data_IF_391012814482
#
_entry.id   IF_391012814482
#
_cell.length_a   1.000
_cell.length_b   1.000
_cell.length_c   1.000
_cell.angle_alpha   90.00
_cell.angle_beta   90.00
_cell.angle_gamma   90.00
#
_symmetry.space_group_name_H-M   'P 1'
#
loop_
_entity.id
_entity.type
_entity.pdbx_description
1 polymer ?
#
# COMPACT_ATOMS: atom_id res chain seq x y z
N UNK A 1 -15.46 -0.49 -3.87
CA UNK A 1 -14.54 -0.81 -2.81
C UNK A 1 -15.15 0.10 -1.50
N UNK A 2 -15.65 -0.71 -0.34
CA UNK A 2 -15.94 0.12 0.67
C UNK A 2 -15.32 -0.63 2.19
N UNK A 3 -14.55 0.09 3.15
CA UNK A 3 -13.67 -0.42 3.95
C UNK A 3 -14.07 0.70 5.01
N UNK A 4 -13.56 -0.14 6.28
CA UNK A 4 -13.75 0.52 7.39
C UNK A 4 -12.83 -0.10 8.24
N UNK A 5 -11.74 0.93 8.83
CA UNK A 5 -10.71 0.21 9.53
C UNK A 5 -10.12 1.68 10.91
N UNK A 6 -9.59 0.88 12.17
CA UNK A 6 -8.65 2.00 12.58
C UNK A 6 -7.96 2.64 11.68
N UNK A 7 -7.46 4.13 11.94
CA UNK A 7 -6.86 4.72 11.48
C UNK A 7 -5.00 4.75 11.71
N UNK A 8 -5.00 4.51 12.67
CA UNK A 8 -3.70 4.01 13.22
C UNK A 8 -2.95 3.02 12.73
N UNK A 9 -3.71 1.55 12.13
CA UNK A 9 -3.21 0.39 11.55
C UNK A 9 -3.47 0.87 9.96
N UNK A 10 -4.37 1.31 8.90
CA UNK A 10 -3.61 2.00 7.88
C UNK A 10 -2.71 2.94 7.83
N UNK A 11 -2.31 3.64 9.18
CA UNK A 11 -0.97 4.70 8.92
C UNK A 11 0.26 3.68 9.38
N UNK A 12 0.28 2.69 10.35
CA UNK A 12 1.36 2.11 9.98
C UNK A 12 1.82 1.25 8.83
N UNK A 13 0.32 0.81 8.05
CA UNK A 13 1.03 -0.25 7.33
C UNK A 13 1.32 0.69 5.80
N UNK A 14 0.49 1.60 5.66
CA UNK A 14 0.71 2.63 4.71
C UNK A 14 2.33 3.14 5.14
N UNK A 15 2.83 3.40 5.79
CA UNK A 15 4.30 4.28 6.03
C UNK A 15 5.42 3.00 5.90
N UNK A 16 4.91 1.52 5.94
CA UNK A 16 5.48 0.70 5.22
C UNK A 16 6.04 0.68 4.12
N UNK A 17 4.64 0.81 3.35
CA UNK A 17 4.55 -0.08 1.77
C UNK A 17 5.34 1.62 1.10
N UNK A 18 4.98 3.15 1.70
CA UNK A 18 5.18 4.08 1.14
C UNK A 18 6.63 4.46 0.58
N UNK A 19 7.56 3.40 1.48
CA UNK A 19 9.35 3.94 1.45
C UNK A 19 9.72 3.43 0.44
N UNK A 20 8.98 2.64 -0.20
CA UNK A 20 9.69 1.67 -1.79
C UNK A 20 8.79 2.69 -3.24
N UNK A 21 7.77 3.52 -2.69
CA UNK A 21 7.13 4.29 -3.80
C UNK A 21 8.87 5.56 -4.29
N UNK A 22 9.09 5.93 -5.25
CA UNK A 22 9.78 6.83 -5.57
C UNK A 22 8.91 7.80 -5.71
N UNK A 23 9.63 9.29 -5.33
CA UNK A 23 8.77 10.76 -5.88
C UNK A 23 8.55 10.88 -7.28
N UNK A 24 9.88 10.52 -7.77
CA UNK A 24 10.02 10.72 -9.23
C UNK A 24 10.22 9.95 -9.90
N UNK A 25 8.77 9.44 -10.25
CA UNK A 25 8.62 8.01 -11.49
C UNK A 25 8.58 8.49 -12.53
N UNK A 26 8.88 7.74 -13.94
CA UNK A 26 8.71 8.45 -15.13
C UNK A 26 7.19 7.54 -15.82
N UNK A 27 7.19 6.61 -14.84
CA UNK A 27 6.43 5.51 -14.81
C UNK A 27 4.91 6.21 -13.52
N UNK A 28 4.15 6.44 -13.80
CA UNK A 28 3.18 7.12 -12.69
C UNK A 28 2.47 5.90 -12.11
N UNK A 29 1.84 5.08 -12.63
CA UNK A 29 1.42 3.62 -11.83
C UNK A 29 2.21 3.34 -10.53
N UNK A 30 3.79 3.56 -10.90
CA UNK A 30 4.28 3.31 -9.91
C UNK A 30 4.27 4.24 -8.46
N UNK A 31 3.75 5.42 -8.75
CA UNK A 31 3.35 6.15 -7.57
C UNK A 31 2.64 5.90 -6.43
N UNK A 32 1.98 4.96 -7.26
CA UNK A 32 0.40 4.48 -6.42
C UNK A 32 0.90 3.25 -5.42
N UNK A 33 -0.24 2.96 -4.47
CA UNK A 33 -0.31 1.56 -3.69
C UNK A 33 -1.35 1.02 -4.36
N UNK A 34 -1.20 -0.43 -4.66
CA UNK A 34 -2.32 -1.27 -4.69
C UNK A 34 -3.19 -1.90 -3.23
N UNK A 35 -4.74 -1.45 -3.59
CA UNK A 35 -5.08 -1.72 -2.33
C UNK A 35 -6.26 -2.74 -2.41
N UNK A 36 -6.15 -3.83 -2.02
CA UNK A 36 -6.52 -5.54 -2.22
C UNK A 36 -7.59 -5.37 -0.82
N UNK A 37 -9.45 -5.61 -0.58
CA UNK A 37 -9.77 -5.84 0.65
C UNK A 37 -10.58 -7.44 0.22
N UNK A 38 -9.96 -8.17 0.81
CA UNK A 38 -10.82 -9.48 1.01
C UNK A 38 -10.83 -9.90 2.51
N UNK A 39 -11.96 -11.03 2.57
CA UNK A 39 -12.62 -10.71 3.63
C UNK A 39 -13.18 -9.87 4.79
N UNK A 40 -11.87 -9.72 5.94
CA UNK A 40 -11.91 -8.93 6.73
C UNK A 40 -10.49 -8.49 7.03
N UNK A 41 -9.35 -8.02 5.85
CA UNK A 41 -8.40 -7.33 5.69
C UNK A 41 -8.19 -6.73 4.61
N UNK A 42 -7.17 -5.73 4.47
CA UNK A 42 -7.13 -4.68 3.65
C UNK A 42 -5.55 -4.98 3.31
N UNK A 43 -4.88 -5.71 2.07
CA UNK A 43 -3.92 -5.25 1.69
C UNK A 43 -3.45 -4.18 0.92
N UNK A 44 -1.96 -4.33 1.30
CA UNK A 44 -1.30 -2.98 0.34
C UNK A 44 0.12 -3.28 -0.25
N UNK A 45 0.19 -2.80 -1.23
CA UNK A 45 1.36 -3.71 -1.98
C UNK A 45 1.86 -2.19 -2.91
N UNK A 46 3.26 -1.76 -2.88
CA UNK A 46 3.77 -0.90 -3.96
C UNK A 46 5.01 -1.59 -4.23
N UNK A 47 5.79 -0.93 -5.08
CA UNK A 47 6.84 -1.69 -6.05
C UNK A 47 7.83 -0.47 -7.15
N UNK A 48 8.95 -0.43 -7.34
CA UNK A 48 10.03 0.53 -7.77
C UNK A 48 10.44 -0.64 -9.01
N UNK A 49 9.60 -1.75 -9.10
CA UNK A 49 10.62 -2.68 -10.12
C UNK A 49 11.51 -3.43 -9.84
N UNK A 50 12.46 -2.87 -8.60
CA UNK A 50 13.29 -3.73 -8.19
C UNK A 50 12.68 -4.59 -6.78
N UNK A 51 12.23 -3.80 -6.16
CA UNK A 51 11.64 -4.01 -5.00
C UNK A 51 10.63 -4.05 -4.43
N UNK A 52 9.33 -5.12 -4.11
CA UNK A 52 8.41 -5.48 -3.54
C UNK A 52 7.74 -5.15 -2.08
N UNK A 53 7.21 -4.44 -2.12
CA UNK A 53 6.90 -4.44 -0.35
C UNK A 53 4.91 -4.71 -0.42
N UNK A 54 4.69 -5.93 0.75
CA UNK A 54 2.93 -6.07 0.81
C UNK A 54 2.89 -5.76 2.12
N UNK A 55 1.92 -5.48 2.56
CA UNK A 55 1.41 -5.18 3.86
C UNK A 55 0.29 -5.55 3.87
N UNK A 56 -0.31 -6.02 5.28
CA UNK A 56 -1.43 -6.27 5.24
C UNK A 56 -1.98 -5.63 6.94
N UNK A 57 -3.48 -5.40 6.84
CA UNK A 57 -4.29 -5.02 8.04
C UNK A 57 -5.43 -5.70 8.23
N UNK A 58 -5.87 -5.98 9.31
CA UNK A 58 -7.62 -5.82 9.41
C UNK A 58 -8.31 -4.69 9.07
#
# INVERSE_FOLDING_TARGET
MRVILERSNLLKSLNHVHRVVERRNTIPILSNVLLSAEGATLEMKATDLDLEVTEATP
#
